data_IF_752017306654
#
_entry.id   IF_752017306654
#
_cell.length_a   1.000
_cell.length_b   1.000
_cell.length_c   1.000
_cell.angle_alpha   90.00
_cell.angle_beta   90.00
_cell.angle_gamma   90.00
#
_symmetry.space_group_name_H-M   'P 1'
#
loop_
_entity.id
_entity.type
_entity.pdbx_description
1 polymer ?
#
# COMPACT_ATOMS: atom_id res chain seq x y z
N UNK A 1 0.64 29.35 -14.87
CA UNK A 1 0.09 28.10 -15.57
C UNK A 1 -0.52 27.58 -14.14
N UNK A 2 -1.96 27.80 -13.47
CA UNK A 2 -2.19 27.23 -12.50
C UNK A 2 -2.87 25.74 -13.23
N UNK A 3 -1.97 25.01 -12.27
CA UNK A 3 -2.23 23.26 -12.38
C UNK A 3 -4.00 23.04 -12.07
N UNK A 4 -4.80 22.57 -12.77
CA UNK A 4 -5.98 21.79 -12.31
C UNK A 4 -6.15 20.77 -11.84
N UNK A 5 -6.19 20.33 -11.38
CA UNK A 5 -7.06 18.92 -10.91
C UNK A 5 -8.04 18.35 -12.48
N UNK A 6 -7.95 17.04 -12.15
CA UNK A 6 -8.96 16.78 -13.21
C UNK A 6 -10.17 16.30 -12.18
N UNK A 7 -10.14 15.72 -10.83
CA UNK A 7 -10.61 16.04 -10.03
C UNK A 7 -10.14 15.90 -7.92
N UNK A 8 -11.34 16.39 -7.30
CA UNK A 8 -10.48 16.94 -5.98
C UNK A 8 -11.71 16.80 -4.91
N UNK A 9 -11.46 16.32 -3.51
CA UNK A 9 -12.23 16.19 -2.17
C UNK A 9 -11.23 16.40 -1.06
N UNK A 10 -12.45 17.50 -0.74
CA UNK A 10 -12.12 17.90 0.90
C UNK A 10 -12.82 17.98 1.93
N UNK A 11 -12.30 16.83 2.52
CA UNK A 11 -13.48 16.41 3.87
C UNK A 11 -13.13 16.96 5.44
N UNK A 12 -13.81 16.91 6.33
CA UNK A 12 -13.46 17.02 7.54
C UNK A 12 -13.17 15.50 8.35
N UNK A 13 -12.57 14.93 8.49
CA UNK A 13 -12.10 13.69 9.04
C UNK A 13 -12.58 13.31 10.43
N UNK A 14 -12.99 14.12 10.97
CA UNK A 14 -13.93 13.68 12.34
C UNK A 14 -15.14 13.72 12.23
N UNK A 15 -16.09 14.61 11.33
CA UNK A 15 -17.30 14.33 11.19
C UNK A 15 -18.01 13.48 9.63
N UNK A 16 -16.83 13.49 8.53
CA UNK A 16 -16.75 13.27 7.43
C UNK A 16 -18.02 14.13 6.16
N UNK A 17 -18.24 15.48 6.55
CA UNK A 17 -18.48 16.62 5.72
C UNK A 17 -17.74 16.65 4.89
N UNK A 18 -18.33 16.53 3.29
CA UNK A 18 -17.25 17.12 2.24
C UNK A 18 -17.59 19.26 2.27
N UNK A 19 -16.39 19.01 2.11
CA UNK A 19 -15.95 21.13 2.13
C UNK A 19 -15.69 21.63 1.00
N UNK A 20 -15.55 20.19 -0.18
CA UNK A 20 -14.98 20.69 -1.45
C UNK A 20 -15.51 19.12 -2.25
N UNK A 21 -15.70 19.40 -3.51
CA UNK A 21 -15.92 17.94 -4.30
C UNK A 21 -15.78 18.93 -5.88
N UNK A 22 -15.24 17.79 -6.68
CA UNK A 22 -14.86 17.93 -8.06
C UNK A 22 -14.65 16.66 -8.76
N UNK A 23 -15.64 15.97 -9.17
CA UNK A 23 -15.88 14.75 -10.22
C UNK A 23 -15.23 13.73 -9.07
N UNK A 24 -16.17 13.72 -7.86
CA UNK A 24 -15.35 12.47 -6.56
C UNK A 24 -16.02 11.55 -7.48
N UNK A 25 -17.06 11.30 -7.74
CA UNK A 25 -17.83 9.83 -8.08
C UNK A 25 -17.34 9.42 -10.02
N UNK A 26 -16.49 9.93 -10.38
CA UNK A 26 -15.83 9.57 -11.83
C UNK A 26 -14.80 8.51 -11.32
N UNK A 27 -14.98 7.12 -12.00
CA UNK A 27 -13.68 6.67 -11.63
C UNK A 27 -12.44 6.84 -12.46
N UNK A 28 -11.60 6.91 -11.52
CA UNK A 28 -10.14 7.36 -11.64
C UNK A 28 -9.17 6.01 -11.64
N UNK A 29 -8.00 5.88 -12.78
CA UNK A 29 -6.53 5.29 -11.96
C UNK A 29 -6.20 5.84 -10.69
N UNK A 30 -6.21 4.80 -9.71
CA UNK A 30 -5.66 5.64 -8.72
C UNK A 30 -4.07 5.66 -8.95
N UNK A 31 -3.28 5.08 -9.46
CA UNK A 31 -1.74 4.78 -9.33
C UNK A 31 -1.79 4.39 -7.92
N UNK A 32 -0.58 5.08 -7.58
CA UNK A 32 0.04 4.32 -6.05
C UNK A 32 -1.18 4.84 -5.29
N UNK A 33 -1.89 5.25 -5.32
CA UNK A 33 -3.34 5.36 -4.09
C UNK A 33 -3.46 3.87 -3.67
N UNK A 34 -3.76 3.18 -4.95
CA UNK A 34 -4.18 1.49 -4.43
C UNK A 34 -3.36 1.13 -3.30
N UNK A 35 -1.80 1.46 -3.25
CA UNK A 35 -1.47 1.27 -2.20
C UNK A 35 -2.09 1.27 -0.25
N UNK A 36 -2.80 2.10 -0.40
CA UNK A 36 -3.76 2.79 0.56
C UNK A 36 -4.94 1.44 0.96
N UNK A 37 -5.23 0.61 -0.13
CA UNK A 37 -6.00 -0.45 0.21
C UNK A 37 -5.06 -1.54 0.54
N UNK A 38 -3.79 -1.61 0.28
CA UNK A 38 -3.27 -3.05 0.63
C UNK A 38 -2.61 -2.49 2.17
N UNK A 39 -2.23 -1.34 2.79
CA UNK A 39 -2.44 -0.70 4.16
C UNK A 39 -3.23 -0.79 4.62
N UNK A 40 -4.55 -0.68 4.31
CA UNK A 40 -5.86 -0.84 4.95
C UNK A 40 -5.97 -2.02 5.64
N UNK A 41 -5.88 -3.16 4.52
CA UNK A 41 -6.20 -4.98 5.30
C UNK A 41 -4.52 -5.32 5.84
N UNK A 42 -3.52 -4.93 5.68
CA UNK A 42 -2.36 -5.19 6.38
C UNK A 42 -2.73 -4.49 8.04
N UNK A 43 -3.38 -3.30 8.23
CA UNK A 43 -3.76 -2.83 9.59
C UNK A 43 -4.70 -3.31 10.42
N UNK A 44 -5.75 -3.76 9.32
CA UNK A 44 -7.02 -4.70 9.83
C UNK A 44 -6.99 -6.16 10.31
N UNK A 45 -5.67 -6.73 9.72
CA UNK A 45 -4.81 -7.82 10.13
C UNK A 45 -4.03 -7.84 11.39
N UNK A 46 -3.55 -6.39 11.61
CA UNK A 46 -2.51 -6.06 13.18
C UNK A 46 -3.76 -5.63 14.18
N UNK A 47 -4.69 -5.19 14.03
CA UNK A 47 -5.96 -4.75 14.72
C UNK A 47 -6.78 -6.02 15.00
N UNK A 48 -6.54 -6.65 14.44
CA UNK A 48 -7.57 -8.41 14.65
C UNK A 48 -6.48 -9.08 15.17
N UNK A 49 -5.39 -8.77 15.13
CA UNK A 49 -4.25 -9.66 16.22
C UNK A 49 -3.90 -11.15 15.11
N UNK A 50 -4.16 -11.19 14.27
CA UNK A 50 -3.44 -12.08 13.09
C UNK A 50 -2.43 -11.79 12.42
N UNK A 51 -1.67 -10.63 12.46
CA UNK A 51 -0.53 -9.95 12.06
C UNK A 51 -0.26 -9.51 12.97
N UNK A 52 1.38 -9.72 14.01
CA UNK A 52 2.24 -8.68 14.65
C UNK A 52 2.95 -7.83 13.88
N UNK A 53 3.12 -6.55 14.04
CA UNK A 53 4.03 -5.21 13.83
C UNK A 53 4.89 -5.80 14.07
N UNK A 54 5.75 -6.89 15.19
CA UNK A 54 7.34 -6.92 15.22
C UNK A 54 7.33 -8.09 14.36
N UNK A 55 6.49 -8.81 13.77
CA UNK A 55 7.23 -9.96 12.74
C UNK A 55 8.16 -9.55 11.74
N UNK A 56 9.09 -10.16 11.74
CA UNK A 56 10.49 -10.44 11.09
C UNK A 56 9.75 -11.14 9.69
N UNK A 57 10.13 -10.23 8.48
CA UNK A 57 10.27 -10.90 7.32
C UNK A 57 11.24 -10.43 6.50
N UNK A 58 11.62 -12.06 6.29
CA UNK A 58 13.01 -12.25 5.34
C UNK A 58 13.06 -11.68 3.81
N UNK A 59 13.63 -11.06 3.08
CA UNK A 59 13.89 -10.24 2.21
C UNK A 59 14.33 -11.86 0.92
N UNK A 60 13.70 -12.19 0.13
CA UNK A 60 13.60 -13.41 -1.49
C UNK A 60 14.27 -13.10 -2.34
N UNK A 61 15.07 -13.69 -2.99
CA UNK A 61 15.63 -13.34 -4.09
C UNK A 61 14.85 -12.73 -5.48
N UNK A 62 13.50 -12.93 -5.21
CA UNK A 62 12.35 -12.04 -5.83
C UNK A 62 12.15 -11.32 -5.50
N UNK A 63 12.20 -10.61 -4.10
CA UNK A 63 12.03 -9.32 -3.40
C UNK A 63 12.92 -8.27 -4.23
N UNK A 64 14.69 -9.26 -3.89
CA UNK A 64 15.55 -8.34 -4.64
C UNK A 64 15.12 -7.92 -6.06
N UNK A 65 15.10 -8.90 -6.96
CA UNK A 65 15.33 -8.92 -8.27
C UNK A 65 13.62 -7.98 -8.70
N UNK A 66 12.58 -7.89 -7.90
CA UNK A 66 11.60 -6.72 -8.04
C UNK A 66 11.74 -5.59 -7.84
N UNK A 67 12.71 -5.50 -6.83
CA UNK A 67 13.33 -4.00 -5.80
C UNK A 67 13.99 -3.26 -6.79
N UNK A 68 14.43 -3.71 -7.52
CA UNK A 68 15.93 -3.11 -9.00
C UNK A 68 14.91 -2.67 -10.59
N UNK A 69 13.38 -3.16 -10.51
CA UNK A 69 12.93 -2.80 -11.60
C UNK A 69 12.84 -1.41 -11.94
N UNK A 70 13.71 -0.94 -13.55
CA UNK A 70 13.71 0.22 -13.51
C UNK A 70 12.84 1.34 -13.72
N UNK A 71 11.50 0.90 -13.85
CA UNK A 71 10.30 1.45 -13.93
C UNK A 71 9.35 1.27 -12.83
N UNK A 72 9.63 0.76 -11.80
CA UNK A 72 9.17 0.68 -10.80
C UNK A 72 9.52 2.07 -9.13
N UNK A 73 8.72 2.75 -8.36
CA UNK A 73 9.11 3.05 -7.63
C UNK A 73 9.66 1.81 -6.59
N UNK A 74 10.67 2.13 -6.34
CA UNK A 74 11.39 0.64 -5.25
C UNK A 74 12.49 1.60 -4.07
N UNK A 75 12.33 0.86 -3.14
CA UNK A 75 13.95 0.80 -2.23
C UNK A 75 14.58 -0.34 -2.89
N UNK A 76 15.54 -0.47 -2.98
CA UNK A 76 16.61 -1.47 -3.07
C UNK A 76 16.65 -2.19 -1.75
N UNK A 77 16.60 -3.54 -2.43
CA UNK A 77 16.56 -4.76 -1.49
C UNK A 77 17.64 -5.84 -1.49
N UNK A 78 17.96 -6.24 -0.41
CA UNK A 78 18.96 -6.92 -0.17
C UNK A 78 18.22 -8.78 0.34
N UNK A 79 18.78 -9.60 -0.85
CA UNK A 79 18.33 -11.09 -0.16
C UNK A 79 18.79 -11.24 1.07
N UNK A 80 18.15 -11.50 2.02
CA UNK A 80 18.72 -11.88 3.48
C UNK A 80 18.50 -10.94 4.28
N UNK A 81 18.39 -10.00 3.82
CA UNK A 81 17.85 -8.66 4.76
C UNK A 81 16.58 -9.12 5.45
N UNK A 82 16.57 -8.84 6.56
CA UNK A 82 15.09 -8.84 7.78
C UNK A 82 14.41 -7.52 7.73
N UNK A 83 13.19 -7.33 7.72
CA UNK A 83 12.47 -6.27 8.32
C UNK A 83 11.14 -6.61 8.67
N UNK A 84 11.24 -5.85 10.11
CA UNK A 84 9.67 -6.30 10.55
C UNK A 84 8.03 -5.31 10.29
N UNK A 85 7.07 -5.96 10.13
CA UNK A 85 6.21 -5.56 9.53
C UNK A 85 5.81 -3.94 9.91
N UNK A 86 6.20 -3.52 10.57
CA UNK A 86 6.39 -1.73 11.28
C UNK A 86 7.69 -0.92 10.47
N UNK A 87 8.65 -1.64 10.16
CA UNK A 87 9.62 -0.87 9.04
C UNK A 87 8.89 -1.45 7.86
N UNK A 88 8.68 -2.26 7.24
CA UNK A 88 7.72 -2.36 5.89
C UNK A 88 6.67 -1.29 6.09
N UNK A 89 6.05 -1.07 6.69
CA UNK A 89 4.89 0.37 6.96
C UNK A 89 5.88 1.27 6.02
N UNK A 90 6.62 1.46 7.46
CA UNK A 90 7.02 3.17 6.99
C UNK A 90 8.18 2.92 5.62
N UNK A 91 8.41 2.33 5.40
CA UNK A 91 9.23 2.51 4.11
C UNK A 91 8.29 2.31 3.01
N UNK A 92 6.88 1.85 2.57
CA UNK A 92 6.11 1.87 1.95
C UNK A 92 5.34 3.39 1.80
N UNK A 93 5.08 3.92 3.33
CA UNK A 93 4.30 5.33 2.85
C UNK A 93 5.43 6.31 2.61
N UNK A 94 6.59 6.11 2.63
CA UNK A 94 7.59 7.60 2.36
C UNK A 94 7.97 7.36 0.68
N UNK A 95 8.55 6.37 -0.05
CA UNK A 95 8.99 6.11 -1.41
C UNK A 95 7.83 5.47 -2.09
N UNK A 96 6.68 5.40 -1.38
CA UNK A 96 5.63 4.49 -2.56
C UNK A 96 6.33 3.09 -3.17
N UNK A 97 6.76 2.42 -2.09
CA UNK A 97 7.83 1.15 -2.64
C UNK A 97 6.82 -0.55 -3.06
N UNK A 98 6.97 -0.46 -4.38
CA UNK A 98 5.89 -1.59 -4.81
C UNK A 98 6.54 -2.63 -4.52
N UNK A 99 7.76 -2.78 -4.43
CA UNK A 99 8.66 -4.41 -3.63
C UNK A 99 8.13 -4.46 -2.38
N UNK A 100 7.80 -3.31 -1.40
CA UNK A 100 7.61 -3.13 -0.02
C UNK A 100 5.62 -3.65 0.18
N UNK A 101 5.17 -3.35 -0.84
CA UNK A 101 3.67 -3.52 -1.01
C UNK A 101 3.53 -5.05 -0.84
N UNK A 102 4.50 -5.62 -2.19
CA UNK A 102 3.82 -6.61 -2.63
C UNK A 102 4.28 -8.00 -1.48
N UNK A 103 5.58 -7.45 -0.84
CA UNK A 103 5.94 -8.24 0.66
C UNK A 103 4.58 -8.11 1.78
N UNK A 104 4.46 -6.61 1.83
CA UNK A 104 2.93 -7.27 3.28
C UNK A 104 1.70 -7.63 2.68
N UNK A 105 1.82 -7.43 1.03
CA UNK A 105 0.13 -8.33 0.73
C UNK A 105 0.46 -9.59 1.12
N UNK A 106 1.60 -10.13 0.60
CA UNK A 106 2.19 -11.50 1.17
C UNK A 106 1.63 -12.43 2.43
N UNK A 107 2.15 -11.20 3.38
CA UNK A 107 2.28 -11.86 4.62
C UNK A 107 0.48 -11.74 5.33
N UNK A 108 0.01 -11.45 4.50
CA UNK A 108 -1.86 -11.52 4.58
C UNK A 108 -2.40 -12.22 3.92
N UNK A 109 -2.11 -12.55 2.35
CA UNK A 109 -2.44 -13.58 1.51
C UNK A 109 -1.59 -13.49 0.54
N UNK A 110 -0.86 -15.06 0.15
CA UNK A 110 0.49 -14.75 -0.76
C UNK A 110 -0.32 -14.62 -2.12
N UNK A 111 -1.66 -15.09 -2.61
CA UNK A 111 -2.15 -15.33 -3.87
C UNK A 111 -2.90 -14.11 -4.06
N UNK A 112 -2.45 -13.37 -5.16
CA UNK A 112 -2.79 -11.85 -6.10
C UNK A 112 -4.42 -11.94 -5.94
N UNK A 113 -4.79 -13.14 -6.25
CA UNK A 113 -6.39 -12.96 -7.33
C UNK A 113 -7.10 -13.14 -5.64
N UNK A 114 -6.49 -13.28 -4.55
CA UNK A 114 -7.44 -14.10 -3.76
C UNK A 114 -6.97 -12.51 -2.77
N UNK A 115 -5.92 -12.08 -3.14
CA UNK A 115 -5.94 -10.57 -2.17
C UNK A 115 -6.54 -10.05 -2.91
N UNK A 116 -7.14 -9.43 -3.93
CA UNK A 116 -7.81 -8.72 -5.03
C UNK A 116 -9.36 -8.80 -4.74
N UNK A 117 -10.21 -9.93 -4.32
CA UNK A 117 -11.45 -10.22 -3.61
C UNK A 117 -11.13 -10.14 -2.64
N UNK A 118 -10.24 -9.78 -1.52
CA UNK A 118 -10.42 -9.21 -0.19
C UNK A 118 -10.68 -7.75 -0.25
N UNK A 119 -10.20 -7.32 -1.46
CA UNK A 119 -10.03 -5.27 -1.71
C UNK A 119 -11.27 -5.13 -2.12
N UNK A 120 -12.31 -6.14 -2.46
CA UNK A 120 -13.53 -5.85 -3.27
C UNK A 120 -14.40 -5.84 -2.24
N UNK A 121 -14.48 -6.25 -0.88
CA UNK A 121 -15.25 -6.43 0.48
C UNK A 121 -15.56 -5.16 1.44
N UNK A 122 -15.20 -3.98 0.33
CA UNK A 122 -15.53 -2.35 0.89
C UNK A 122 -17.07 -1.81 0.35
#
# INVERSE_FOLDING_TARGET
MIYQPKGSIIADSNTGRILWEEHIDKPWRPASMSKLMTLSIVLERIQDGTLSMDKSVTVTADDERFSHHPLLSNNIMHKGTQYTIKELINLLIVPSSNVLTRMLMQQVEPDTGKFVMMNQKS
#
